data_IF_336800878771
#
_entry.id   IF_336800878771
#
_cell.length_a   1.000
_cell.length_b   1.000
_cell.length_c   1.000
_cell.angle_alpha   90.00
_cell.angle_beta   90.00
_cell.angle_gamma   90.00
#
_symmetry.space_group_name_H-M   'P 1'
#
loop_
_entity.id
_entity.type
_entity.pdbx_description
1 polymer ?
#
# COMPACT_ATOMS: atom_id res chain seq x y z
N UNK A 1 -46.12 3.44 15.47
CA UNK A 1 -45.36 2.54 14.57
C UNK A 1 -44.04 3.47 14.20
N UNK A 2 -42.91 3.00 14.56
CA UNK A 2 -42.11 2.31 13.79
C UNK A 2 -41.27 2.76 12.31
N UNK A 3 -40.38 3.08 12.56
CA UNK A 3 -38.96 3.21 11.42
C UNK A 3 -37.82 3.88 11.40
N UNK A 4 -37.07 3.68 12.52
CA UNK A 4 -35.77 3.37 12.01
C UNK A 4 -34.82 4.32 11.67
N UNK A 5 -33.44 4.84 12.31
CA UNK A 5 -32.24 5.25 12.08
C UNK A 5 -31.68 5.02 10.69
N UNK A 6 -31.86 5.33 9.75
CA UNK A 6 -30.39 5.49 8.68
C UNK A 6 -29.24 5.80 8.91
N UNK A 7 -28.73 4.86 9.22
CA UNK A 7 -26.97 5.00 8.62
C UNK A 7 -26.24 6.00 8.79
N UNK A 8 -25.72 6.51 9.66
CA UNK A 8 -24.03 7.40 9.30
C UNK A 8 -23.84 7.16 7.97
N UNK A 9 -23.79 7.78 7.19
CA UNK A 9 -22.83 7.54 5.77
C UNK A 9 -21.68 8.56 6.19
N UNK A 10 -20.40 7.92 6.36
CA UNK A 10 -19.39 7.77 5.40
C UNK A 10 -18.60 9.23 4.53
N UNK A 11 -19.63 10.40 5.75
CA UNK A 11 -18.96 11.80 4.75
C UNK A 11 -18.49 12.42 5.94
N UNK A 12 -18.28 12.35 6.67
CA UNK A 12 -17.56 12.88 8.05
C UNK A 12 -16.02 13.03 7.73
N UNK A 13 -15.40 12.48 7.15
CA UNK A 13 -14.17 12.96 6.86
C UNK A 13 -13.66 13.92 6.12
N UNK A 14 -14.21 14.47 5.36
CA UNK A 14 -13.71 15.35 4.21
C UNK A 14 -13.32 16.76 4.95
N UNK A 15 -12.70 17.50 6.52
CA UNK A 15 -12.77 18.35 6.48
C UNK A 15 -11.08 18.53 6.95
N UNK A 16 -10.52 18.52 5.70
CA UNK A 16 -8.94 18.94 5.79
C UNK A 16 -8.27 19.29 4.33
N UNK A 17 -9.17 20.16 3.82
CA UNK A 17 -8.54 20.99 2.51
C UNK A 17 -7.44 21.88 2.41
N UNK A 18 -5.93 21.09 2.69
CA UNK A 18 -5.09 22.20 2.96
C UNK A 18 -4.03 21.26 1.14
N UNK A 19 -3.73 22.21 0.75
CA UNK A 19 -2.41 21.62 -0.61
C UNK A 19 -2.27 20.21 -0.72
N UNK A 20 -2.09 19.77 -1.93
CA UNK A 20 -1.96 18.70 -2.60
C UNK A 20 -2.43 17.28 -2.34
N UNK A 21 -3.47 16.82 -2.96
CA UNK A 21 -4.01 15.63 -2.44
C UNK A 21 -2.79 14.88 -2.28
N UNK A 22 -3.12 13.99 -1.05
CA UNK A 22 -2.24 13.23 -0.75
C UNK A 22 -2.10 11.49 -2.19
N UNK A 23 -1.55 11.14 -2.63
CA UNK A 23 -1.96 10.22 -3.93
C UNK A 23 -2.42 9.24 -2.77
N UNK A 24 -3.25 8.77 -3.61
CA UNK A 24 -4.13 7.87 -2.41
C UNK A 24 -3.45 6.61 -3.31
N UNK A 25 -3.21 5.74 -2.23
CA UNK A 25 -2.19 4.56 -2.50
C UNK A 25 -2.89 3.88 -1.85
N UNK A 26 -3.55 2.83 -3.28
CA UNK A 26 -3.67 1.63 -2.78
C UNK A 26 -3.76 0.46 -3.91
N UNK A 27 -3.91 -1.18 -2.96
CA UNK A 27 -3.08 -2.43 -3.29
C UNK A 27 -2.59 -2.22 -4.72
N UNK A 28 -3.34 -1.79 -5.96
CA UNK A 28 -3.76 -1.94 -7.30
C UNK A 28 -2.38 -1.36 -7.71
N UNK A 29 -1.63 0.08 -6.83
CA UNK A 29 -0.68 0.33 -7.57
C UNK A 29 0.59 -0.34 -7.23
N UNK A 30 0.53 -0.40 -5.75
CA UNK A 30 1.90 -1.67 -5.15
C UNK A 30 2.48 -2.60 -5.86
N UNK A 31 0.83 -3.66 -6.27
CA UNK A 31 0.75 -4.50 -6.29
C UNK A 31 1.57 -4.43 -7.94
N UNK A 32 1.45 -3.25 -9.17
CA UNK A 32 2.48 -3.42 -10.16
C UNK A 32 3.73 -3.02 -10.20
N UNK A 33 3.92 -2.27 -9.09
CA UNK A 33 5.23 -1.86 -9.08
C UNK A 33 6.08 -3.06 -8.32
N UNK A 34 5.25 -4.16 -7.87
CA UNK A 34 5.70 -5.65 -7.07
C UNK A 34 6.29 -6.46 -8.51
N UNK A 35 5.19 -5.97 -9.30
CA UNK A 35 5.30 -7.23 -10.59
C UNK A 35 6.12 -6.33 -11.37
N UNK A 36 6.65 -5.33 -11.48
CA UNK A 36 7.61 -4.64 -11.98
C UNK A 36 9.10 -4.85 -11.23
N UNK A 37 9.37 -5.02 -10.13
CA UNK A 37 10.10 -5.25 -9.36
C UNK A 37 10.64 -6.96 -9.29
N UNK A 38 9.75 -7.58 -8.93
CA UNK A 38 9.72 -9.09 -9.41
C UNK A 38 10.26 -9.65 -10.93
N UNK A 39 10.02 -8.85 -12.24
CA UNK A 39 10.66 -9.06 -13.41
C UNK A 39 12.44 -8.41 -13.28
N UNK A 40 12.34 -7.52 -12.48
CA UNK A 40 13.67 -6.38 -12.58
C UNK A 40 14.55 -7.99 -11.88
N UNK A 41 14.43 -7.99 -10.33
CA UNK A 41 14.57 -9.09 -9.78
C UNK A 41 14.73 -10.63 -9.84
N UNK A 42 13.99 -10.83 -10.96
CA UNK A 42 14.03 -11.97 -11.59
C UNK A 42 13.19 -13.30 -10.53
N UNK A 43 12.13 -12.73 -9.76
CA UNK A 43 11.33 -13.22 -8.32
C UNK A 43 10.75 -14.16 -9.54
N UNK A 44 10.35 -15.58 -9.06
CA UNK A 44 9.77 -16.68 -9.90
C UNK A 44 8.18 -16.75 -8.76
N UNK A 45 8.45 -16.94 -8.11
CA UNK A 45 7.21 -17.14 -6.79
C UNK A 45 6.38 -16.33 -6.33
N UNK A 46 7.23 -14.97 -6.58
CA UNK A 46 6.16 -13.79 -5.97
C UNK A 46 5.71 -13.29 -6.73
N UNK A 47 4.53 -11.71 -6.70
CA UNK A 47 4.25 -11.24 -7.48
C UNK A 47 3.18 -10.23 -7.16
N UNK A 48 2.67 -9.03 -7.47
CA UNK A 48 1.90 -8.12 -6.68
C UNK A 48 2.40 -7.45 -5.30
N UNK A 49 1.87 -7.49 -4.37
CA UNK A 49 1.97 -6.45 -3.51
C UNK A 49 2.79 -7.90 -2.48
N UNK A 50 2.64 -9.49 -3.10
CA UNK A 50 3.45 -9.84 -2.72
C UNK A 50 5.36 -9.65 -2.53
N UNK A 51 5.42 -9.68 -3.69
CA UNK A 51 6.51 -9.29 -4.33
C UNK A 51 7.44 -7.84 -3.88
N UNK A 52 6.51 -6.65 -3.77
CA UNK A 52 7.10 -5.70 -2.69
C UNK A 52 7.56 -5.69 -1.17
N UNK A 53 6.81 -6.86 -0.28
CA UNK A 53 6.97 -7.48 0.67
C UNK A 53 8.48 -8.12 0.99
N UNK A 54 8.58 -9.12 0.40
CA UNK A 54 9.90 -9.90 -0.57
C UNK A 54 11.07 -8.88 -0.47
N UNK A 55 10.64 -8.08 -1.52
CA UNK A 55 11.77 -7.02 -1.97
C UNK A 55 12.22 -6.55 -0.55
N UNK A 56 11.17 -5.66 0.01
CA UNK A 56 11.45 -5.27 1.48
C UNK A 56 12.80 -5.55 2.32
N UNK A 57 11.92 -7.01 2.23
CA UNK A 57 12.23 -7.45 3.16
C UNK A 57 14.24 -8.36 2.43
N UNK A 58 14.62 -8.27 1.78
CA UNK A 58 15.24 -8.61 1.21
C UNK A 58 16.65 -7.62 1.14
N UNK A 59 15.98 -6.27 0.45
CA UNK A 59 16.79 -5.48 0.66
C UNK A 59 17.02 -4.66 2.40
N UNK A 60 16.18 -4.52 2.81
CA UNK A 60 16.18 -4.18 4.16
C UNK A 60 16.96 -5.12 5.37
N UNK A 61 16.32 -6.24 4.92
CA UNK A 61 16.30 -7.30 6.05
C UNK A 61 15.09 -7.56 6.77
N UNK A 62 14.59 -6.39 6.37
CA UNK A 62 13.26 -6.64 7.78
C UNK A 62 12.61 -7.92 8.16
N UNK A 63 11.96 -8.28 9.00
CA UNK A 63 11.53 -9.68 9.55
C UNK A 63 10.30 -9.67 9.11
N UNK A 64 9.91 -10.50 8.32
CA UNK A 64 8.50 -10.87 7.47
C UNK A 64 7.17 -10.07 8.47
N UNK A 65 7.09 -10.41 9.81
CA UNK A 65 6.26 -10.14 10.63
C UNK A 65 6.11 -8.55 10.67
N UNK A 66 7.04 -7.75 10.63
CA UNK A 66 7.06 -6.42 10.45
C UNK A 66 6.63 -5.84 9.36
N UNK A 67 7.24 -6.39 7.60
CA UNK A 67 6.59 -5.88 6.47
C UNK A 67 5.51 -5.78 6.31
N UNK A 68 5.00 -7.02 6.59
CA UNK A 68 3.05 -7.52 6.49
C UNK A 68 2.17 -6.86 7.23
N UNK A 69 3.26 -5.99 8.55
CA UNK A 69 2.40 -5.09 9.16
C UNK A 69 2.41 -3.93 9.55
N UNK A 70 3.11 -3.57 7.55
CA UNK A 70 3.20 -2.05 7.27
C UNK A 70 1.94 -1.83 6.50
N UNK A 71 1.49 -0.50 6.65
CA UNK A 71 0.59 0.01 6.09
C UNK A 71 0.64 0.72 4.84
N UNK A 72 -0.40 0.44 3.94
CA UNK A 72 0.38 0.95 2.02
C UNK A 72 1.21 2.00 1.95
N UNK A 73 0.86 2.70 2.85
CA UNK A 73 1.76 4.61 2.74
C UNK A 73 2.44 4.19 3.14
N UNK A 74 3.09 3.92 4.05
CA UNK A 74 4.63 3.31 4.73
C UNK A 74 5.28 2.07 3.65
N UNK A 75 4.75 1.30 3.07
CA UNK A 75 4.87 0.46 1.92
C UNK A 75 5.18 1.49 0.58
N UNK A 76 4.82 2.36 0.38
CA UNK A 76 4.87 3.12 -0.69
C UNK A 76 5.91 3.93 0.10
N UNK A 77 6.08 4.69 0.69
CA UNK A 77 7.21 5.38 1.38
C UNK A 77 8.40 4.61 1.17
N UNK A 78 8.95 4.03 1.51
CA UNK A 78 10.02 2.72 1.34
C UNK A 78 10.64 2.72 -0.05
N UNK A 79 9.06 2.28 -1.24
CA UNK A 79 9.70 2.36 -2.23
C UNK A 79 9.57 3.72 -2.70
N UNK A 80 9.27 4.95 -2.76
CA UNK A 80 9.32 6.31 -3.27
C UNK A 80 10.96 6.69 -3.33
N UNK A 81 12.16 6.09 -2.68
CA UNK A 81 13.52 6.01 -2.83
C UNK A 81 13.71 5.41 -3.93
N UNK A 82 13.24 4.40 -4.37
CA UNK A 82 13.76 3.82 -5.30
C UNK A 82 13.67 4.00 -6.58
N UNK A 83 14.61 4.43 -7.43
CA UNK A 83 14.78 4.61 -9.36
C UNK A 83 14.06 2.84 -9.48
N UNK A 84 13.13 3.15 -9.54
CA UNK A 84 12.47 2.10 -10.75
C UNK A 84 12.34 2.48 -12.03
#
# INVERSE_FOLDING_TARGET
MTKSKKVHTEAELAEAEHKGTPPVINVQLLAEIGDKLAKREKYEQVSGLEAVHYYLMQKHHWAPKRVRSMKLDELWFCLKEEKV
#
